data_IF_742769520881
#
_entry.id   IF_742769520881
#
_cell.length_a   1.000
_cell.length_b   1.000
_cell.length_c   1.000
_cell.angle_alpha   90.00
_cell.angle_beta   90.00
_cell.angle_gamma   90.00
#
_symmetry.space_group_name_H-M   'P 1'
#
loop_
_entity.id
_entity.type
_entity.pdbx_description
1 polymer ?
#
# COMPACT_ATOMS: atom_id res chain seq x y z
N UNK A 1 -7.32 0.07 23.11
CA UNK A 1 -5.89 -0.17 24.31
C UNK A 1 -4.72 0.32 23.69
N UNK A 2 -4.01 0.50 24.61
CA UNK A 2 -3.20 0.83 24.36
C UNK A 2 -1.95 -0.12 24.67
N UNK A 3 -0.96 -0.17 23.79
CA UNK A 3 0.20 -0.76 23.72
C UNK A 3 1.68 -0.83 23.63
N UNK A 4 2.32 -1.69 24.07
CA UNK A 4 3.91 -1.31 24.27
C UNK A 4 4.66 -2.68 24.19
N UNK A 5 6.01 -2.31 23.34
CA UNK A 5 6.93 -3.31 23.24
C UNK A 5 7.81 -3.63 24.58
N UNK A 6 7.36 -4.21 25.80
CA UNK A 6 8.13 -4.65 26.98
C UNK A 6 9.74 -4.87 26.78
N UNK A 7 10.14 -6.03 25.97
CA UNK A 7 11.34 -6.41 25.72
C UNK A 7 11.00 -7.19 24.80
N UNK A 8 12.03 -6.92 23.37
CA UNK A 8 12.69 -7.84 22.31
C UNK A 8 14.72 -7.70 22.64
N UNK A 9 14.24 -9.02 23.28
CA UNK A 9 15.61 -9.40 22.72
C UNK A 9 16.24 -9.36 21.40
N UNK A 10 17.39 -9.16 20.82
CA UNK A 10 17.86 -9.85 19.26
C UNK A 10 17.58 -11.02 19.18
N UNK A 11 16.96 -10.79 18.03
CA UNK A 11 17.41 -12.64 17.06
C UNK A 11 17.77 -12.55 16.20
N UNK A 12 18.72 -13.92 16.10
CA UNK A 12 19.30 -13.94 14.79
C UNK A 12 18.59 -14.59 13.89
N UNK A 13 18.75 -13.97 12.37
CA UNK A 13 18.43 -14.41 10.67
C UNK A 13 18.64 -16.23 11.10
N UNK A 14 16.88 -16.57 10.68
CA UNK A 14 16.90 -17.82 10.78
C UNK A 14 16.61 -18.64 12.13
N UNK A 15 16.38 -17.38 13.19
CA UNK A 15 16.02 -18.32 14.70
C UNK A 15 14.39 -18.01 15.14
N UNK A 16 13.80 -18.30 16.02
CA UNK A 16 13.04 -17.52 17.10
C UNK A 16 13.47 -17.33 18.39
N UNK A 17 12.43 -16.22 18.53
CA UNK A 17 13.04 -15.01 20.31
C UNK A 17 11.54 -14.84 20.17
N UNK A 18 10.96 -14.94 21.66
CA UNK A 18 10.39 -14.49 22.47
C UNK A 18 9.91 -12.90 22.92
N UNK A 19 9.15 -12.22 22.30
CA UNK A 19 8.76 -10.82 22.46
C UNK A 19 8.28 -10.98 23.70
N UNK A 20 7.96 -9.70 24.46
CA UNK A 20 7.09 -9.31 25.71
C UNK A 20 6.14 -8.20 25.58
N UNK A 21 5.53 -8.40 25.55
CA UNK A 21 4.43 -7.26 24.70
C UNK A 21 3.96 -6.70 26.12
N UNK A 22 3.14 -5.67 26.62
CA UNK A 22 2.25 -5.07 27.40
C UNK A 22 0.82 -4.57 26.60
N UNK A 23 -0.13 -4.80 26.89
CA UNK A 23 -1.23 -4.29 26.70
C UNK A 23 -2.21 -3.69 27.53
N UNK A 24 -2.82 -2.57 27.64
CA UNK A 24 -3.40 -1.31 28.44
C UNK A 24 -4.58 -1.67 28.55
N UNK A 25 -5.49 -2.57 28.86
CA UNK A 25 -7.23 -2.08 28.77
C UNK A 25 -8.04 -0.78 28.68
N UNK A 26 -8.12 -0.26 27.62
CA UNK A 26 -8.95 0.80 27.89
C UNK A 26 -10.20 1.20 27.90
N UNK A 27 -10.82 -0.09 27.34
CA UNK A 27 -11.90 -0.02 27.15
C UNK A 27 -12.49 -1.58 27.34
N UNK A 28 -13.50 -2.62 27.46
CA UNK A 28 -13.75 -3.72 27.41
C UNK A 28 -13.98 -4.23 26.43
N UNK A 29 -13.56 -5.41 26.02
CA UNK A 29 -13.20 -6.07 24.08
C UNK A 29 -14.63 -6.08 23.54
N UNK A 30 -14.55 -5.72 22.47
CA UNK A 30 -16.03 -5.77 21.76
C UNK A 30 -16.48 -7.51 21.51
N UNK A 31 -15.01 -8.48 21.88
CA UNK A 31 -15.04 -9.75 21.21
C UNK A 31 -14.94 -10.65 22.52
N UNK A 32 -15.31 -12.04 22.70
CA UNK A 32 -14.86 -13.32 23.47
C UNK A 32 -13.35 -13.60 22.95
N UNK A 33 -13.10 -13.21 21.67
CA UNK A 33 -11.92 -13.94 21.33
C UNK A 33 -11.08 -13.28 20.53
N UNK A 34 -10.75 -11.88 21.25
CA UNK A 34 -10.01 -10.87 20.81
C UNK A 34 -8.62 -11.30 20.75
N UNK A 35 -8.03 -11.49 19.37
CA UNK A 35 -6.70 -12.27 19.25
C UNK A 35 -5.62 -11.18 18.77
N UNK A 36 -4.62 -11.16 19.48
CA UNK A 36 -3.37 -10.10 19.15
C UNK A 36 -2.80 -10.48 17.58
N UNK A 37 -2.36 -9.83 16.76
CA UNK A 37 -2.05 -9.94 15.66
C UNK A 37 -0.75 -9.50 15.89
N UNK A 38 0.81 -10.29 16.04
CA UNK A 38 2.08 -9.33 16.02
C UNK A 38 2.23 -9.61 14.11
N UNK A 39 3.11 -8.50 14.04
CA UNK A 39 3.73 -8.04 12.90
C UNK A 39 5.55 -7.65 12.74
N UNK A 40 6.49 -8.02 11.96
CA UNK A 40 7.57 -7.59 12.39
C UNK A 40 7.81 -7.29 10.66
N UNK A 41 7.71 -6.39 10.48
CA UNK A 41 8.05 -5.57 8.91
C UNK A 41 9.08 -4.46 9.29
N UNK A 42 9.80 -4.42 7.95
CA UNK A 42 10.84 -3.89 6.77
C UNK A 42 10.48 -2.14 7.49
N UNK A 43 11.36 -1.22 7.86
CA UNK A 43 11.03 0.01 7.97
C UNK A 43 11.58 1.23 6.14
N UNK A 44 12.57 0.16 5.23
CA UNK A 44 12.80 0.32 4.16
C UNK A 44 11.74 0.43 3.19
N UNK A 45 11.33 -1.46 3.14
CA UNK A 45 10.54 -1.76 2.26
C UNK A 45 8.76 -1.73 2.30
N UNK A 46 8.84 -1.89 3.60
CA UNK A 46 7.22 -2.10 4.05
C UNK A 46 6.72 -3.30 3.91
N UNK A 47 8.02 -4.66 3.49
CA UNK A 47 7.75 -5.65 3.60
C UNK A 47 7.62 -6.81 5.03
N UNK A 48 6.71 -7.28 4.96
CA UNK A 48 6.26 -8.35 5.95
C UNK A 48 7.22 -9.17 6.06
N UNK A 49 7.99 -9.51 7.21
CA UNK A 49 8.81 -10.88 7.42
C UNK A 49 8.43 -11.43 8.25
N UNK A 50 7.42 -11.28 9.13
CA UNK A 50 6.83 -12.09 9.91
C UNK A 50 5.58 -12.00 10.43
N UNK A 51 4.34 -12.77 10.74
CA UNK A 51 3.22 -12.43 11.11
C UNK A 51 2.40 -13.80 12.52
N UNK A 52 2.35 -13.58 13.66
CA UNK A 52 2.02 -14.17 14.11
C UNK A 52 1.20 -14.19 15.10
N UNK A 53 0.08 -14.76 15.63
CA UNK A 53 -0.47 -14.43 17.05
C UNK A 53 -0.54 -15.41 18.10
N UNK A 54 -1.54 -15.65 18.69
CA UNK A 54 -2.03 -16.62 19.95
C UNK A 54 -3.19 -15.95 20.43
N UNK A 55 -3.80 -17.14 19.70
CA UNK A 55 -5.30 -17.26 20.26
C UNK A 55 -5.66 -17.28 21.83
N UNK A 56 -6.85 -16.13 21.87
CA UNK A 56 -7.09 -16.01 23.26
C UNK A 56 -8.67 -15.94 22.95
N UNK A 57 -9.31 -16.97 24.22
CA UNK A 57 -10.65 -17.01 24.62
C UNK A 57 -11.17 -15.67 25.84
N UNK A 58 -12.29 -15.65 26.23
CA UNK A 58 -13.27 -15.12 27.20
C UNK A 58 -12.47 -13.70 26.91
N UNK A 59 -12.07 -12.67 26.61
CA UNK A 59 -11.49 -11.43 26.29
C UNK A 59 -12.46 -10.40 26.49
N UNK A 60 -14.08 -10.57 26.47
CA UNK A 60 -14.87 -9.75 26.56
C UNK A 60 -15.19 -9.57 28.38
N UNK A 61 -14.67 -10.27 28.99
CA UNK A 61 -14.24 -10.41 30.62
C UNK A 61 -13.45 -9.38 31.16
N UNK A 62 -12.42 -8.84 29.74
CA UNK A 62 -11.46 -7.94 30.34
C UNK A 62 -11.57 -6.62 31.31
N UNK A 63 -11.13 -6.34 32.14
CA UNK A 63 -11.62 -5.40 32.58
C UNK A 63 -10.92 -3.68 32.42
N UNK A 64 -11.38 -2.63 32.05
CA UNK A 64 -10.67 -1.36 31.42
C UNK A 64 -10.03 -0.97 33.04
N UNK A 65 -8.91 -0.69 32.59
CA UNK A 65 -7.91 -0.61 33.98
C UNK A 65 -6.63 -1.08 34.03
N UNK A 66 -7.33 -2.87 33.80
CA UNK A 66 -6.10 -3.99 33.60
C UNK A 66 -5.14 -3.39 32.74
N UNK A 67 -4.00 -4.41 32.77
CA UNK A 67 -2.68 -4.60 32.16
C UNK A 67 -2.59 -5.64 32.13
N UNK A 68 -2.56 -6.49 31.08
CA UNK A 68 -1.92 -7.85 30.62
C UNK A 68 -0.37 -7.97 30.22
N UNK A 69 0.40 -9.01 30.40
CA UNK A 69 1.61 -9.35 29.64
C UNK A 69 1.78 -10.38 28.81
N UNK A 70 1.64 -9.77 27.12
CA UNK A 70 1.83 -10.98 26.10
C UNK A 70 2.88 -11.54 26.19
N UNK A 71 3.30 -12.74 25.96
CA UNK A 71 4.68 -13.53 25.60
C UNK A 71 4.34 -14.06 23.77
N UNK A 72 4.69 -13.44 23.11
CA UNK A 72 3.94 -13.70 21.60
C UNK A 72 6.03 -14.21 20.89
N UNK A 73 5.58 -15.76 20.35
CA UNK A 73 6.79 -15.68 19.42
C UNK A 73 7.25 -14.97 18.20
N UNK A 74 8.53 -14.83 17.99
CA UNK A 74 8.82 -14.29 16.18
C UNK A 74 9.53 -15.44 15.42
N UNK A 75 9.29 -15.60 14.59
CA UNK A 75 10.27 -16.43 13.94
C UNK A 75 10.46 -15.85 12.73
N UNK A 76 11.87 -15.14 12.55
CA UNK A 76 13.15 -14.58 11.85
C UNK A 76 13.49 -15.40 10.52
N UNK A 77 13.33 -15.01 9.03
CA UNK A 77 13.42 -15.79 8.10
C UNK A 77 14.77 -15.65 7.72
N UNK A 78 15.11 -17.04 7.33
CA UNK A 78 17.13 -16.70 6.89
C UNK A 78 17.08 -16.11 6.00
N UNK A 79 18.50 -15.73 5.93
CA UNK A 79 19.14 -14.72 5.36
C UNK A 79 18.11 -13.11 5.20
N UNK A 80 17.43 -13.07 6.27
CA UNK A 80 17.26 -11.65 6.70
C UNK A 80 18.39 -10.84 6.88
N UNK A 81 18.52 -9.69 6.48
CA UNK A 81 19.72 -8.72 6.97
C UNK A 81 19.69 -8.81 8.10
N UNK A 82 20.93 -8.15 8.84
CA UNK A 82 21.12 -7.59 10.14
C UNK A 82 20.37 -6.40 10.60
N UNK A 83 20.08 -5.81 11.23
CA UNK A 83 19.02 -4.56 11.21
C UNK A 83 18.21 -4.36 12.41
N UNK A 84 17.30 -2.89 12.56
CA UNK A 84 16.51 -2.61 12.79
C UNK A 84 15.00 -2.62 12.20
N UNK A 85 14.00 -3.31 12.55
CA UNK A 85 13.07 -4.18 12.10
C UNK A 85 11.83 -3.30 13.03
N UNK A 86 10.57 -2.93 12.80
CA UNK A 86 9.37 -2.29 13.15
C UNK A 86 8.84 -3.32 13.41
N UNK A 87 7.97 -3.43 15.01
CA UNK A 87 7.06 -4.68 15.63
C UNK A 87 6.06 -3.60 15.71
N UNK A 88 5.06 -4.20 15.05
CA UNK A 88 3.62 -3.69 15.11
C UNK A 88 2.27 -4.70 15.41
N UNK A 89 1.74 -4.57 15.97
CA UNK A 89 0.73 -5.57 17.07
C UNK A 89 -0.82 -4.42 16.20
N UNK A 90 -1.93 -5.71 16.25
CA UNK A 90 -3.45 -5.26 15.53
C UNK A 90 -4.31 -6.15 16.61
N UNK A 91 -5.43 -6.11 16.71
CA UNK A 91 -6.40 -6.87 17.92
C UNK A 91 -7.82 -7.13 16.70
N UNK A 92 -7.61 -8.35 16.69
CA UNK A 92 -8.49 -9.14 15.95
C UNK A 92 -9.87 -9.82 16.44
N UNK A 93 -11.33 -9.69 16.15
CA UNK A 93 -12.32 -10.97 16.75
C UNK A 93 -12.31 -11.49 16.17
N UNK A 94 -11.77 -12.88 15.72
CA UNK A 94 -11.50 -14.07 15.32
C UNK A 94 -12.64 -14.71 14.28
N UNK A 95 -13.76 -14.80 15.47
CA UNK A 95 -14.78 -15.52 15.03
C UNK A 95 -15.66 -14.28 13.57
N UNK A 96 -15.31 -13.62 14.24
CA UNK A 96 -15.97 -12.12 13.22
C UNK A 96 -15.15 -11.69 12.40
N UNK A 97 -14.07 -11.59 12.15
CA UNK A 97 -12.94 -11.29 11.21
C UNK A 97 -13.09 -9.76 11.21
N UNK A 98 -13.02 -8.96 12.57
CA UNK A 98 -13.72 -7.78 12.79
C UNK A 98 -11.86 -7.11 13.45
N UNK A 99 -11.37 -6.09 12.93
CA UNK A 99 -10.15 -5.93 13.65
C UNK A 99 -10.91 -4.86 14.19
N UNK A 100 -9.83 -4.27 15.43
CA UNK A 100 -10.65 -3.55 16.66
C UNK A 100 -9.79 -2.36 16.46
N UNK A 101 -9.79 -1.00 16.37
CA UNK A 101 -8.69 0.33 16.58
C UNK A 101 -8.55 0.46 17.66
N UNK A 102 -6.56 0.92 17.84
CA UNK A 102 -6.27 0.98 18.76
C UNK A 102 -6.26 2.50 19.25
N UNK A 103 -5.69 3.23 20.71
CA UNK A 103 -5.95 4.05 21.58
C UNK A 103 -5.69 5.19 20.55
N UNK A 104 -4.63 5.19 20.06
CA UNK A 104 -4.08 6.11 18.72
C UNK A 104 -5.08 6.22 17.15
N UNK A 105 -6.02 5.51 17.11
CA UNK A 105 -6.42 5.80 16.13
C UNK A 105 -6.00 4.83 15.00
N UNK A 106 -6.51 3.55 14.28
CA UNK A 106 -6.23 2.76 13.00
C UNK A 106 -6.18 1.32 14.01
N UNK A 107 -5.97 0.43 12.99
CA UNK A 107 -5.50 -0.70 12.83
C UNK A 107 -4.43 -1.58 14.26
N UNK A 108 -3.10 -1.23 13.04
CA UNK A 108 -1.98 -1.52 13.47
C UNK A 108 -0.99 -0.37 14.21
N UNK A 109 -0.65 -0.51 15.51
CA UNK A 109 0.06 -0.13 16.61
C UNK A 109 1.55 -0.39 16.35
N UNK A 110 2.32 0.68 15.89
CA UNK A 110 3.84 0.88 16.01
C UNK A 110 4.18 0.74 17.62
N UNK A 111 4.54 -0.75 18.22
CA UNK A 111 5.14 -1.01 19.41
C UNK A 111 6.41 -0.87 19.95
N UNK A 112 7.04 -0.77 19.31
CA UNK A 112 8.75 -0.81 19.24
C UNK A 112 9.40 -1.30 18.06
N UNK A 113 10.86 -2.03 18.20
CA UNK A 113 11.89 -2.00 17.13
C UNK A 113 12.12 -3.52 17.74
N UNK A 114 13.01 -4.61 17.10
CA UNK A 114 13.43 -5.40 17.06
C UNK A 114 14.75 -5.48 16.35
N UNK A 115 15.85 -5.55 16.84
CA UNK A 115 17.86 -6.27 16.30
C UNK A 115 17.38 -7.55 15.91
N UNK A 116 17.56 -7.70 14.65
CA UNK A 116 17.78 -9.21 14.02
C UNK A 116 19.31 -8.78 14.15
N UNK A 117 19.93 -9.98 14.07
CA UNK A 117 21.39 -10.53 14.28
C UNK A 117 21.64 -11.48 12.73
N UNK A 118 23.04 -10.96 12.51
CA UNK A 118 23.49 -12.01 11.44
C UNK A 118 23.53 -13.09 11.75
N UNK A 119 23.44 -14.30 10.89
CA UNK A 119 23.37 -15.52 10.94
C UNK A 119 24.14 -15.95 9.55
N UNK A 120 25.27 -16.55 9.19
CA UNK A 120 25.83 -17.08 8.13
C UNK A 120 24.68 -18.35 7.80
N UNK A 121 23.95 -18.49 6.37
CA UNK A 121 23.19 -19.44 5.89
C UNK A 121 23.30 -19.95 4.65
N UNK A 122 23.29 -20.61 4.27
CA UNK A 122 23.36 -21.53 2.72
C UNK A 122 22.16 -22.06 2.03
N UNK A 123 21.09 -21.88 1.80
CA UNK A 123 19.87 -22.66 1.40
C UNK A 123 20.17 -23.68 0.77
N UNK A 124 19.51 -24.62 1.16
CA UNK A 124 19.36 -26.20 0.13
C UNK A 124 19.49 -25.85 -1.57
N UNK A 125 18.29 -24.85 -1.09
CA UNK A 125 17.74 -24.69 -2.62
C UNK A 125 17.40 -23.32 -2.69
N UNK A 126 17.83 -22.28 -3.90
CA UNK A 126 17.41 -20.77 -4.42
C UNK A 126 16.58 -20.55 -5.75
N UNK A 127 15.22 -20.00 -5.40
CA UNK A 127 14.11 -20.29 -6.41
C UNK A 127 14.86 -19.37 -7.29
N UNK A 128 14.48 -19.44 -8.71
CA UNK A 128 15.28 -19.37 -10.16
C UNK A 128 16.74 -19.20 -10.07
N UNK A 129 17.11 -20.14 -9.15
CA UNK A 129 18.81 -19.57 -9.16
C UNK A 129 19.09 -19.17 -10.68
N UNK A 130 20.89 -18.55 -10.18
CA UNK A 130 21.34 -18.69 -11.99
C UNK A 130 22.88 -18.85 -11.21
N UNK A 131 23.45 -19.69 -11.71
CA UNK A 131 24.90 -20.18 -11.29
C UNK A 131 26.12 -19.22 -12.04
N UNK A 132 25.56 -18.78 -12.81
CA UNK A 132 26.81 -18.23 -13.97
C UNK A 132 26.45 -16.16 -14.05
N UNK A 133 25.73 -15.76 -12.57
CA UNK A 133 24.92 -14.48 -12.47
C UNK A 133 25.72 -14.12 -11.34
N UNK A 134 27.15 -13.43 -11.74
CA UNK A 134 28.14 -13.18 -10.78
C UNK A 134 28.64 -12.00 -10.52
N UNK A 135 28.89 -11.11 -10.21
CA UNK A 135 29.58 -9.58 -10.26
C UNK A 135 31.18 -9.59 -9.05
N UNK A 136 31.78 -10.64 -9.64
CA UNK A 136 33.16 -10.65 -8.54
C UNK A 136 32.78 -11.38 -7.11
N UNK A 137 32.85 -10.31 -6.32
CA UNK A 137 32.46 -10.66 -4.81
C UNK A 137 31.32 -10.83 -4.31
N UNK A 138 30.21 -11.25 -5.05
CA UNK A 138 28.90 -11.57 -4.81
C UNK A 138 28.26 -11.93 -6.08
N UNK A 139 27.82 -12.71 -5.86
CA UNK A 139 26.61 -13.31 -6.93
C UNK A 139 25.48 -13.64 -6.67
N UNK A 140 24.31 -12.95 -8.01
CA UNK A 140 22.91 -13.54 -7.72
C UNK A 140 22.62 -14.48 -7.76
N UNK A 141 22.38 -15.40 -6.64
CA UNK A 141 22.08 -17.04 -6.55
C UNK A 141 20.60 -17.37 -7.20
N UNK A 142 20.04 -16.31 -7.13
CA UNK A 142 18.57 -16.60 -7.50
C UNK A 142 17.53 -15.30 -6.99
N UNK A 143 16.04 -15.70 -7.78
CA UNK A 143 15.12 -14.43 -7.37
C UNK A 143 13.81 -15.19 -7.17
N UNK A 144 13.05 -14.32 -6.43
CA UNK A 144 11.22 -14.87 -6.43
C UNK A 144 10.71 -13.23 -6.80
N UNK A 145 9.74 -13.66 -7.56
CA UNK A 145 8.43 -12.45 -7.84
C UNK A 145 7.02 -12.58 -7.29
N UNK A 146 6.38 -11.61 -7.15
CA UNK A 146 4.53 -11.85 -6.38
C UNK A 146 4.00 -12.25 -8.22
N UNK A 147 4.78 -12.20 -8.72
CA UNK A 147 3.42 -12.20 -9.93
C UNK A 147 3.30 -13.95 -10.14
N UNK A 148 2.29 -13.63 -10.07
CA UNK A 148 1.29 -14.58 -10.37
C UNK A 148 0.21 -15.04 -11.80
N UNK A 149 0.56 -13.95 -12.24
CA UNK A 149 -0.74 -13.64 -13.54
C UNK A 149 -0.26 -12.25 -14.07
N UNK A 150 -0.93 -11.78 -14.75
CA UNK A 150 -0.85 -10.21 -15.47
C UNK A 150 -0.80 -9.52 -14.31
N UNK A 151 -0.25 -8.24 -14.50
CA UNK A 151 0.36 -6.98 -13.14
C UNK A 151 -0.71 -5.96 -14.15
N UNK A 152 -1.20 -4.97 -13.56
CA UNK A 152 -2.17 -3.68 -14.01
C UNK A 152 -0.87 -2.61 -13.67
N UNK A 153 -0.77 -1.44 -14.71
CA UNK A 153 -0.41 -0.19 -14.20
C UNK A 153 -0.42 0.57 -12.86
N UNK A 154 0.63 0.56 -12.19
CA UNK A 154 0.33 0.90 -10.47
C UNK A 154 0.66 0.04 -9.93
N UNK A 155 0.64 -1.56 -10.31
CA UNK A 155 0.43 -2.17 -8.95
C UNK A 155 1.97 -2.37 -8.66
N UNK A 156 2.05 -2.65 -7.07
CA UNK A 156 3.45 -3.16 -6.64
C UNK A 156 4.07 -4.21 -6.72
N UNK A 157 5.00 -4.86 -7.53
CA UNK A 157 5.41 -5.90 -7.27
C UNK A 157 6.43 -6.31 -6.12
N UNK A 158 5.95 -7.35 -5.81
CA UNK A 158 7.54 -7.63 -4.72
C UNK A 158 8.06 -8.82 -5.17
N UNK A 159 9.67 -8.26 -5.16
CA UNK A 159 10.67 -9.33 -5.78
C UNK A 159 11.70 -9.45 -4.22
N UNK A 160 12.09 -11.06 -4.65
CA UNK A 160 13.54 -10.75 -3.64
C UNK A 160 14.28 -11.19 -4.36
N UNK A 161 15.43 -10.75 -4.11
CA UNK A 161 17.19 -11.58 -4.57
C UNK A 161 17.99 -11.59 -3.70
N UNK A 162 17.73 -13.63 -4.26
CA UNK A 162 18.95 -13.94 -3.23
C UNK A 162 20.52 -13.74 -3.38
N UNK A 163 21.43 -12.66 -2.49
CA UNK A 163 22.63 -12.40 -3.06
C UNK A 163 23.72 -13.35 -2.34
N UNK A 164 24.57 -14.29 -2.52
CA UNK A 164 25.50 -15.59 -2.09
C UNK A 164 27.20 -14.45 -2.12
N UNK A 165 27.20 -14.04 -0.94
CA UNK A 165 29.46 -13.78 -1.03
C UNK A 165 30.06 -14.92 -0.96
N UNK A 166 30.83 -14.46 -2.43
CA UNK A 166 32.09 -15.10 -2.79
C UNK A 166 32.60 -15.00 -2.03
N UNK A 167 33.03 -14.33 -1.24
CA UNK A 167 34.56 -13.90 -0.30
C UNK A 167 34.06 -12.94 1.22
N UNK A 168 34.66 -13.33 2.07
CA UNK A 168 34.30 -12.72 3.48
C UNK A 168 33.78 -10.96 3.10
N UNK A 169 32.93 -10.30 3.79
CA UNK A 169 32.58 -9.00 3.79
C UNK A 169 32.92 -8.51 1.91
N UNK A 170 32.30 -9.57 1.79
CA UNK A 170 32.16 -8.48 -0.28
C UNK A 170 31.56 -7.23 -0.26
N UNK A 171 32.37 -6.73 -0.97
CA UNK A 171 31.36 -5.40 -1.53
C UNK A 171 30.26 -5.45 -2.65
N UNK A 172 28.79 -5.00 -2.20
CA UNK A 172 27.92 -4.89 -2.59
C UNK A 172 27.67 -4.09 -3.86
N UNK A 173 27.70 -4.05 -4.65
CA UNK A 173 27.65 -2.74 -5.74
C UNK A 173 25.58 -2.41 -5.69
N UNK A 174 25.71 -1.05 -5.86
CA UNK A 174 23.99 -0.54 -6.31
C UNK A 174 23.41 -1.38 -7.62
N UNK A 175 22.14 -1.40 -7.75
CA UNK A 175 21.48 -2.16 -8.93
C UNK A 175 20.37 -1.34 -8.86
N UNK A 176 19.33 -1.61 -9.70
CA UNK A 176 18.11 -0.96 -9.94
C UNK A 176 17.40 -1.57 -11.17
N UNK A 177 16.17 -2.07 -10.74
CA UNK A 177 15.06 -2.53 -11.67
C UNK A 177 14.68 -1.68 -13.11
N UNK A 178 14.62 -3.12 -14.13
CA UNK A 178 14.51 -2.39 -15.50
C UNK A 178 13.58 -3.00 -16.52
N UNK A 179 12.92 -2.69 -16.81
CA UNK A 179 12.37 -3.32 -17.86
C UNK A 179 13.27 -3.70 -19.52
N UNK A 180 12.86 -4.00 -20.79
CA UNK A 180 12.96 -4.34 -21.69
C UNK A 180 13.59 -3.15 -22.64
N UNK A 181 14.47 -2.74 -22.87
CA UNK A 181 15.30 -1.46 -23.68
C UNK A 181 15.85 -1.00 -22.35
N UNK A 182 15.93 -1.48 -21.35
CA UNK A 182 16.93 -0.57 -20.25
C UNK A 182 15.52 0.93 -19.37
N UNK A 183 14.65 0.86 -19.47
CA UNK A 183 13.51 1.64 -18.38
C UNK A 183 13.66 1.52 -17.26
N UNK A 184 14.45 2.37 -16.31
CA UNK A 184 13.99 2.02 -14.96
C UNK A 184 13.16 1.73 -14.59
N UNK A 185 12.68 1.12 -13.13
CA UNK A 185 11.59 1.38 -12.87
C UNK A 185 11.99 1.36 -10.99
N UNK A 186 10.67 2.37 -10.72
CA UNK A 186 11.24 3.20 -9.25
C UNK A 186 10.43 1.28 -8.47
N UNK A 187 11.70 1.08 -7.51
CA UNK A 187 11.50 0.30 -6.03
C UNK A 187 12.05 1.06 -4.88
N UNK A 188 11.09 0.57 -4.16
CA UNK A 188 11.33 0.75 -2.44
C UNK A 188 11.78 -0.57 -1.40
N UNK A 189 12.99 -0.38 -1.15
CA UNK A 189 13.05 -1.01 0.34
C UNK A 189 15.18 -1.34 -0.44
N UNK A 190 14.89 -2.99 -0.61
CA UNK A 190 16.11 -3.56 -0.69
C UNK A 190 17.97 -3.12 -1.29
N UNK A 191 18.19 -2.19 -0.92
CA UNK A 191 19.47 -1.89 -1.19
C UNK A 191 19.69 -2.08 0.36
N UNK A 192 20.90 -2.92 0.71
CA UNK A 192 21.26 -3.44 1.68
C UNK A 192 22.32 -1.55 2.26
N UNK A 193 22.18 -1.61 3.81
CA UNK A 193 23.23 -1.03 4.26
C UNK A 193 24.27 -1.04 3.98
N UNK A 194 25.44 -0.38 4.53
CA UNK A 194 26.68 -1.06 4.69
C UNK A 194 26.75 -2.10 6.05
N UNK A 195 26.19 -1.30 6.84
CA UNK A 195 26.12 -1.90 8.54
C UNK A 195 25.50 -3.80 8.12
N UNK A 196 24.43 -3.59 7.29
CA UNK A 196 23.65 -4.72 7.14
C UNK A 196 24.25 -6.02 6.57
N UNK A 197 25.70 -5.43 5.29
CA UNK A 197 26.46 -6.60 4.91
C UNK A 197 27.73 -6.41 6.06
N UNK A 198 27.39 -6.17 7.20
CA UNK A 198 28.71 -5.94 7.96
C UNK A 198 28.87 -7.87 8.88
N UNK A 199 30.08 -8.63 8.29
CA UNK A 199 30.21 -9.90 8.44
C UNK A 199 29.62 -10.50 7.67
N UNK A 200 28.80 -10.21 6.62
CA UNK A 200 28.74 -11.39 5.58
C UNK A 200 29.41 -12.24 5.09
N UNK A 201 29.80 -13.52 6.04
CA UNK A 201 30.49 -14.04 5.47
C UNK A 201 30.60 -14.99 4.00
N UNK A 202 31.76 -15.52 3.61
CA UNK A 202 31.58 -16.36 2.14
C UNK A 202 30.95 -17.58 2.45
N UNK A 203 29.82 -17.31 1.08
CA UNK A 203 29.17 -18.84 0.69
C UNK A 203 27.80 -18.35 1.40
N UNK A 204 27.52 -17.61 2.61
CA UNK A 204 26.45 -17.18 2.96
C UNK A 204 25.69 -15.93 2.14
N UNK A 205 23.87 -16.24 2.37
CA UNK A 205 23.14 -16.07 1.52
C UNK A 205 22.21 -14.57 2.36
N UNK A 206 22.18 -13.22 1.65
CA UNK A 206 21.10 -12.69 2.03
C UNK A 206 20.04 -12.42 0.92
N UNK A 207 18.81 -11.91 1.77
CA UNK A 207 17.92 -11.95 0.91
C UNK A 207 17.44 -10.34 1.14
N UNK A 208 17.58 -9.56 -0.09
CA UNK A 208 17.25 -8.02 -0.39
C UNK A 208 15.41 -8.27 -1.15
N UNK A 209 15.00 -7.56 -0.33
CA UNK A 209 13.28 -7.19 -0.67
C UNK A 209 12.62 -5.95 -0.75
N UNK A 210 12.23 -6.10 -2.37
CA UNK A 210 11.48 -4.85 -3.17
C UNK A 210 10.24 -5.10 -3.04
N UNK A 211 9.82 -3.56 -3.30
CA UNK A 211 8.31 -3.20 -3.57
C UNK A 211 9.08 -2.50 -5.16
N UNK A 212 8.92 -3.50 -6.03
CA UNK A 212 8.52 -2.72 -7.28
C UNK A 212 7.74 -2.08 -7.80
N UNK A 213 7.35 -0.47 -8.07
CA UNK A 213 6.08 -0.37 -8.76
C UNK A 213 6.42 -0.01 -10.35
N UNK A 214 4.74 -0.90 -11.06
CA UNK A 214 4.79 -0.86 -12.50
C UNK A 214 4.80 0.54 -12.94
N UNK A 215 5.21 1.27 -13.72
CA UNK A 215 4.84 2.40 -14.11
C UNK A 215 3.60 2.82 -14.37
N UNK A 216 2.36 3.45 -14.13
CA UNK A 216 1.34 3.83 -14.39
C UNK A 216 0.89 4.09 -15.99
N UNK A 217 1.46 4.84 -16.91
CA UNK A 217 1.96 4.84 -17.81
C UNK A 217 2.42 3.21 -18.72
N UNK A 218 2.56 2.54 -18.43
CA UNK A 218 2.89 1.35 -18.96
C UNK A 218 1.97 0.79 -19.75
N UNK A 219 2.28 0.32 -21.57
CA UNK A 219 1.07 -0.13 -22.09
C UNK A 219 1.13 -1.22 -21.51
N UNK A 220 0.29 -2.16 -22.44
CA UNK A 220 0.07 -3.46 -22.47
C UNK A 220 0.88 -3.95 -23.23
N UNK A 221 1.73 -5.52 -22.57
CA UNK A 221 2.37 -6.25 -23.32
C UNK A 221 2.77 -7.01 -22.41
N UNK A 222 4.20 -7.88 -22.84
CA UNK A 222 4.97 -8.47 -22.25
C UNK A 222 6.42 -7.89 -22.11
N UNK A 223 6.37 -7.63 -21.24
CA UNK A 223 7.82 -7.47 -20.97
C UNK A 223 8.48 -8.05 -19.75
N UNK A 224 10.48 -8.01 -19.95
CA UNK A 224 11.40 -8.68 -19.76
C UNK A 224 12.40 -8.05 -18.34
N UNK A 225 11.50 -8.66 -17.28
CA UNK A 225 12.11 -8.04 -15.84
C UNK A 225 13.78 -8.15 -15.70
N UNK A 226 13.99 -6.63 -15.44
CA UNK A 226 15.66 -7.24 -15.23
C UNK A 226 16.08 -6.12 -13.82
N UNK A 227 17.50 -6.95 -13.24
CA UNK A 227 18.26 -6.47 -12.85
C UNK A 227 19.33 -5.97 -13.10
N UNK A 228 19.27 -4.72 -13.51
CA UNK A 228 20.67 -3.73 -13.80
C UNK A 228 21.79 -3.26 -12.97
N UNK A 229 22.79 -3.83 -12.85
CA UNK A 229 24.27 -3.29 -11.88
C UNK A 229 25.39 -3.25 -12.95
N UNK A 230 25.80 -2.01 -12.78
CA UNK A 230 27.08 -1.87 -13.67
C UNK A 230 26.61 -2.10 -15.27
N UNK A 231 26.99 -2.17 -15.59
CA UNK A 231 27.24 -3.14 -17.26
C UNK A 231 26.20 -4.28 -17.41
N UNK A 232 26.07 -5.06 -16.56
CA UNK A 232 25.30 -5.96 -16.19
C UNK A 232 23.84 -5.89 -16.67
N UNK A 233 23.31 -7.19 -16.84
CA UNK A 233 21.45 -7.42 -17.09
C UNK A 233 21.28 -8.47 -16.55
N UNK A 234 20.58 -8.83 -14.86
CA UNK A 234 20.13 -10.47 -14.70
C UNK A 234 18.89 -10.03 -15.23
N UNK A 235 18.28 -10.66 -16.18
CA UNK A 235 16.77 -11.35 -16.93
C UNK A 235 16.25 -12.11 -15.49
N UNK A 236 15.54 -11.30 -14.36
CA UNK A 236 14.78 -11.86 -13.98
C UNK A 236 13.41 -12.75 -14.37
N UNK A 237 12.76 -12.98 -15.70
CA UNK A 237 11.80 -13.54 -16.78
C UNK A 237 10.90 -12.51 -16.99
N UNK A 238 10.13 -12.78 -17.09
CA UNK A 238 8.76 -12.10 -18.38
C UNK A 238 7.50 -11.20 -17.20
N UNK A 239 7.84 -10.23 -17.54
CA UNK A 239 5.66 -10.12 -16.38
C UNK A 239 5.41 -9.20 -17.83
N UNK A 240 4.05 -9.91 -17.49
CA UNK A 240 2.52 -9.10 -18.32
C UNK A 240 1.75 -8.61 -17.86
N UNK A 241 1.42 -7.52 -18.79
CA UNK A 241 1.17 -5.53 -18.19
C UNK A 241 -0.25 -5.86 -19.27
N UNK A 242 -1.52 -5.87 -17.80
CA UNK A 242 -2.61 -5.76 -18.59
C UNK A 242 -3.26 -4.35 -18.81
N UNK A 243 -4.09 -4.26 -20.15
CA UNK A 243 -4.55 -3.25 -20.95
C UNK A 243 -5.47 -2.57 -19.83
N UNK A 244 -5.30 -1.57 -19.52
CA UNK A 244 -6.39 -0.31 -18.61
C UNK A 244 -6.58 0.41 -20.22
N UNK A 245 -8.23 0.21 -20.48
CA UNK A 245 -8.45 1.54 -21.15
C UNK A 245 -9.06 2.26 -20.56
N UNK A 246 -8.09 3.48 -21.44
CA UNK A 246 -7.58 4.48 -21.03
C UNK A 246 -8.71 6.12 -21.81
N UNK A 247 -9.21 6.67 -21.68
CA UNK A 247 -9.90 7.55 -22.11
C UNK A 247 -9.03 9.25 -22.52
N UNK A 248 -7.85 9.16 -23.43
CA UNK A 248 -7.24 10.74 -23.61
C UNK A 248 -7.82 11.66 -24.18
N UNK A 249 -8.71 11.69 -25.25
CA UNK A 249 -9.79 12.29 -25.83
C UNK A 249 -10.93 12.47 -24.91
N UNK A 250 -11.74 14.44 -24.90
CA UNK A 250 -12.75 14.65 -24.06
C UNK A 250 -13.88 14.05 -24.99
N UNK A 251 -14.60 13.59 -23.98
CA UNK A 251 -15.70 13.05 -24.13
C UNK A 251 -16.79 14.22 -24.32
N UNK A 252 -17.83 13.94 -25.35
CA UNK A 252 -19.07 14.53 -25.42
C UNK A 252 -19.72 14.92 -23.79
N UNK A 253 -20.40 15.89 -23.06
CA UNK A 253 -20.66 15.96 -22.02
C UNK A 253 -21.87 17.06 -22.10
N UNK A 254 -23.30 16.93 -21.52
CA UNK A 254 -24.53 17.99 -21.92
C UNK A 254 -23.91 19.07 -20.95
N UNK A 255 -23.27 19.59 -20.05
CA UNK A 255 -22.84 20.26 -19.34
C UNK A 255 -21.53 20.14 -19.14
N UNK A 256 -20.41 21.00 -20.10
CA UNK A 256 -19.36 21.54 -19.66
C UNK A 256 -19.23 22.39 -18.24
N UNK A 257 -18.19 22.16 -17.12
CA UNK A 257 -17.98 22.83 -16.01
C UNK A 257 -16.45 23.52 -15.79
N UNK A 258 -15.50 22.36 -16.36
CA UNK A 258 -14.06 23.00 -16.59
C UNK A 258 -13.68 23.86 -14.90
N UNK A 259 -13.76 22.72 -13.86
CA UNK A 259 -13.76 23.17 -12.14
C UNK A 259 -12.29 22.30 -12.29
N UNK A 260 -11.26 23.28 -11.71
CA UNK A 260 -9.92 22.44 -10.98
C UNK A 260 -10.00 22.50 -9.67
N UNK A 261 -9.79 21.63 -8.82
CA UNK A 261 -9.84 21.37 -7.53
C UNK A 261 -7.92 21.32 -7.31
N UNK A 262 -7.42 21.99 -6.74
CA UNK A 262 -6.34 21.56 -6.50
C UNK A 262 -4.96 22.24 -6.74
N UNK A 263 -5.56 22.06 -8.50
CA UNK A 263 -4.80 22.57 -9.32
C UNK A 263 -4.04 20.52 -9.77
N UNK A 264 -5.07 19.78 -9.26
CA UNK A 264 -4.50 18.68 -9.91
C UNK A 264 -5.56 17.75 -10.49
N UNK A 265 -7.01 18.04 -9.83
CA UNK A 265 -8.01 17.24 -11.06
C UNK A 265 -9.22 18.16 -11.13
N UNK A 266 -9.33 18.46 -12.52
CA UNK A 266 -10.75 19.30 -12.99
C UNK A 266 -11.73 18.08 -13.20
N UNK A 267 -12.97 18.90 -12.51
CA UNK A 267 -14.41 18.72 -13.15
C UNK A 267 -14.86 19.06 -14.41
N UNK A 268 -14.09 18.18 -15.33
CA UNK A 268 -14.56 18.47 -16.85
C UNK A 268 -15.66 18.69 -17.26
N UNK A 269 -16.91 17.76 -16.88
CA UNK A 269 -18.58 17.96 -16.76
C UNK A 269 -19.31 16.93 -16.42
N UNK A 270 -20.40 17.18 -16.47
CA UNK A 270 -21.54 16.37 -15.80
C UNK A 270 -22.81 16.27 -16.98
N UNK A 271 -22.94 14.96 -17.27
CA UNK A 271 -24.64 14.80 -17.30
C UNK A 271 -25.13 14.05 -16.15
N UNK A 272 -26.69 15.06 -16.73
CA UNK A 272 -27.68 14.35 -15.87
C UNK A 272 -29.05 14.29 -16.70
N UNK A 273 -29.41 12.95 -16.19
CA UNK A 273 -30.46 12.49 -16.68
C UNK A 273 -31.45 12.12 -15.29
N UNK A 274 -32.51 12.60 -15.31
CA UNK A 274 -33.56 12.33 -14.57
C UNK A 274 -34.98 11.40 -15.08
N UNK A 275 -34.83 9.79 -14.35
CA UNK A 275 -35.79 9.19 -14.67
C UNK A 275 -36.78 9.07 -13.68
N UNK A 276 -38.01 7.89 -13.70
CA UNK A 276 -39.41 8.20 -12.85
C UNK A 276 -38.73 8.13 -11.63
N UNK A 277 -38.10 7.48 -11.09
CA UNK A 277 -38.15 7.60 -9.65
C UNK A 277 -36.38 8.12 -9.12
N UNK A 278 -35.48 7.94 -10.28
CA UNK A 278 -34.37 7.88 -10.17
C UNK A 278 -33.50 9.20 -11.09
N UNK A 279 -32.68 9.85 -9.63
CA UNK A 279 -31.61 10.74 -10.49
C UNK A 279 -31.01 10.32 -10.82
N UNK A 280 -30.05 10.52 -11.89
CA UNK A 280 -28.51 9.80 -12.23
C UNK A 280 -27.74 11.00 -12.87
N UNK A 281 -26.32 11.08 -12.30
CA UNK A 281 -25.93 12.11 -12.21
C UNK A 281 -24.10 10.96 -12.75
N UNK A 282 -23.81 11.49 -14.35
CA UNK A 282 -22.43 11.05 -14.86
C UNK A 282 -21.28 12.27 -14.23
N UNK A 283 -20.53 12.32 -13.63
CA UNK A 283 -19.55 13.23 -13.36
C UNK A 283 -18.26 12.79 -14.53
N UNK A 284 -17.85 13.35 -15.21
CA UNK A 284 -16.58 13.25 -16.07
C UNK A 284 -15.69 14.40 -15.23
N UNK A 285 -14.33 13.43 -14.86
CA UNK A 285 -13.53 14.27 -14.27
C UNK A 285 -12.18 14.15 -15.25
N UNK A 286 -11.16 15.21 -15.11
CA UNK A 286 -10.04 14.75 -15.94
C UNK A 286 -8.67 15.07 -15.06
N UNK A 287 -7.49 14.10 -15.04
CA UNK A 287 -6.10 14.50 -14.23
C UNK A 287 -5.91 15.58 -14.78
N UNK A 288 -5.40 16.63 -13.79
CA UNK A 288 -4.67 18.10 -14.73
C UNK A 288 -3.39 17.83 -14.27
N UNK A 289 -2.53 16.27 -13.22
CA UNK A 289 -1.60 16.00 -12.63
C UNK A 289 -1.51 15.07 -12.06
N UNK A 290 -0.12 14.10 -12.22
CA UNK A 290 0.12 13.08 -11.66
C UNK A 290 -0.28 12.89 -9.83
N UNK A 291 -0.94 12.28 -9.39
CA UNK A 291 -1.35 12.23 -8.22
C UNK A 291 -0.90 10.85 -7.52
N UNK A 292 -0.77 11.02 -6.02
CA UNK A 292 0.19 10.28 -5.16
C UNK A 292 -0.60 9.86 -4.07
N UNK A 293 -1.70 10.58 -4.18
CA UNK A 293 -2.92 9.85 -3.10
C UNK A 293 -4.20 9.80 -3.74
N UNK A 294 -4.92 8.96 -3.07
CA UNK A 294 -5.90 8.82 -3.58
C UNK A 294 -7.42 9.68 -2.61
N UNK A 295 -8.26 10.23 -3.81
CA UNK A 295 -9.33 11.70 -3.42
C UNK A 295 -10.32 10.85 -3.21
N UNK A 296 -11.71 11.20 -2.73
CA UNK A 296 -12.68 10.15 -2.46
C UNK A 296 -13.67 11.74 -2.96
N UNK A 297 -14.40 11.60 -3.87
CA UNK A 297 -15.34 12.35 -4.49
C UNK A 297 -16.37 12.44 -3.30
N UNK A 298 -17.67 13.68 -3.35
CA UNK A 298 -18.84 13.71 -3.19
C UNK A 298 -19.66 14.61 -3.66
N UNK A 299 -21.03 14.03 -3.60
CA UNK A 299 -21.95 14.45 -4.10
C UNK A 299 -22.83 14.94 -3.52
N UNK A 300 -23.51 16.13 -2.67
CA UNK A 300 -24.66 16.34 -2.08
C UNK A 300 -25.61 16.87 -2.44
N UNK A 301 -27.08 16.50 -2.34
CA UNK A 301 -27.92 17.12 -2.57
C UNK A 301 -28.37 18.36 -1.46
N UNK A 302 -28.56 18.78 -2.24
CA UNK A 302 -29.12 20.38 -1.29
C UNK A 302 -30.45 21.37 -1.69
N UNK A 303 -31.07 21.75 -0.66
CA UNK A 303 -32.05 22.31 -0.24
C UNK A 303 -31.90 23.63 -0.89
N UNK A 304 -33.45 24.15 -1.17
CA UNK A 304 -33.48 26.02 -1.28
C UNK A 304 -32.06 26.43 -0.18
N UNK A 305 -32.18 26.47 0.94
CA UNK A 305 -31.12 27.28 2.52
C UNK A 305 -30.01 26.64 2.44
N UNK A 306 -29.70 25.54 1.36
CA UNK A 306 -28.30 24.79 1.17
C UNK A 306 -28.10 23.84 2.41
N UNK A 307 -29.25 23.32 2.73
CA UNK A 307 -28.74 21.83 3.89
C UNK A 307 -29.09 20.98 3.02
N UNK A 308 -27.99 20.42 3.57
CA UNK A 308 -27.71 18.62 2.65
C UNK A 308 -28.81 17.65 3.19
N UNK A 309 -29.65 17.09 2.18
CA UNK A 309 -30.83 16.10 2.37
C UNK A 309 -30.30 14.82 1.93
N UNK A 310 -29.11 14.96 0.99
CA UNK A 310 -28.79 13.55 0.85
C UNK A 310 -27.16 13.64 0.38
N UNK A 311 -26.60 12.56 0.34
CA UNK A 311 -25.07 12.86 -0.08
C UNK A 311 -24.87 10.83 -0.33
N UNK A 312 -23.65 10.93 -1.27
CA UNK A 312 -22.70 10.39 -1.99
C UNK A 312 -21.36 10.59 -1.56
N UNK A 313 -20.54 10.05 -1.09
CA UNK A 313 -19.25 9.95 -0.65
C UNK A 313 -18.33 8.40 -1.74
N UNK A 314 -17.63 8.28 -2.29
CA UNK A 314 -17.04 7.44 -3.44
C UNK A 314 -16.01 7.65 -3.87
N UNK A 315 -14.90 6.90 -2.79
CA UNK A 315 -13.56 6.73 -3.99
C UNK A 315 -14.48 6.50 -5.92
N UNK A 316 -13.47 7.12 -6.46
CA UNK A 316 -13.68 6.72 -8.08
C UNK A 316 -12.86 4.99 -7.86
N UNK A 317 -13.99 4.63 -8.95
CA UNK A 317 -13.48 3.44 -9.52
C UNK A 317 -12.19 2.66 -9.62
N UNK A 318 -11.63 3.69 -10.17
CA UNK A 318 -9.93 3.75 -10.47
C UNK A 318 -9.38 4.80 -9.32
N UNK A 319 -8.84 4.32 -8.54
CA UNK A 319 -8.06 4.77 -7.50
C UNK A 319 -7.24 6.24 -8.25
N UNK A 320 -7.82 7.68 -8.03
CA UNK A 320 -7.00 9.15 -8.62
C UNK A 320 -5.60 8.76 -8.32
N UNK A 321 -4.91 8.14 -7.94
CA UNK A 321 -3.29 7.80 -8.01
C UNK A 321 -3.38 6.71 -9.15
N UNK A 322 -3.79 6.15 -10.19
CA UNK A 322 -3.39 5.93 -10.96
C UNK A 322 -3.81 6.60 -11.85
N UNK A 323 -4.63 7.60 -12.23
CA UNK A 323 -4.92 8.25 -13.07
C UNK A 323 -3.86 9.04 -13.90
N UNK A 324 -3.46 8.98 -15.28
CA UNK A 324 -2.39 9.77 -16.39
C UNK A 324 -3.28 11.21 -16.54
N UNK A 325 -1.87 12.45 -16.50
CA UNK A 325 -2.11 13.51 -17.06
C UNK A 325 -2.88 13.28 -18.39
N UNK A 326 -4.04 14.11 -18.44
CA UNK A 326 -4.92 14.31 -19.75
C UNK A 326 -6.02 13.67 -19.89
N UNK A 327 -5.88 12.13 -18.55
CA UNK A 327 -6.99 11.09 -19.02
C UNK A 327 -8.42 11.48 -18.51
N UNK A 328 -9.08 11.51 -18.84
CA UNK A 328 -10.76 11.49 -18.49
C UNK A 328 -11.76 10.28 -17.97
N UNK A 329 -12.05 10.34 -16.59
CA UNK A 329 -12.89 9.29 -15.92
C UNK A 329 -14.14 9.67 -15.69
N UNK A 330 -15.08 8.88 -16.00
CA UNK A 330 -16.68 8.86 -15.60
C UNK A 330 -16.93 8.27 -14.17
N UNK A 331 -17.47 8.74 -13.42
CA UNK A 331 -17.73 8.23 -12.60
C UNK A 331 -19.71 8.66 -12.44
N UNK A 332 -20.32 7.23 -12.46
CA UNK A 332 -22.08 7.62 -12.09
C UNK A 332 -22.29 7.54 -10.86
N UNK A 333 -22.92 8.52 -10.24
CA UNK A 333 -23.74 8.48 -9.31
C UNK A 333 -25.55 8.45 -9.12
N UNK A 334 -26.41 7.71 -8.23
CA UNK A 334 -27.92 7.46 -7.99
C UNK A 334 -28.33 7.83 -7.36
N UNK A 335 -29.60 8.93 -7.27
CA UNK A 335 -30.07 9.27 -6.16
C UNK A 335 -31.85 9.06 -6.35
N UNK A 336 -32.44 8.64 -5.28
CA UNK A 336 -34.16 9.05 -5.00
C UNK A 336 -34.72 10.38 -5.59
N UNK A 337 -35.48 10.16 -6.60
CA UNK A 337 -36.06 11.73 -6.73
C UNK A 337 -36.45 12.27 -5.43
N UNK A 338 -36.27 13.43 -5.07
CA UNK A 338 -36.77 14.28 -3.68
C UNK A 338 -37.08 15.61 -4.14
N UNK A 339 -38.10 16.25 -4.33
CA UNK A 339 -38.60 17.72 -4.97
C UNK A 339 -38.29 18.92 -4.10
N UNK A 340 -36.91 18.70 -2.92
CA UNK A 340 -36.70 19.14 -1.79
C UNK A 340 -35.43 19.99 -2.51
N UNK A 341 -34.49 18.82 -3.12
CA UNK A 341 -33.48 18.89 -3.64
C UNK A 341 -33.49 20.44 -5.04
N UNK A 342 -32.54 21.01 -4.62
CA UNK A 342 -32.69 21.96 -5.59
C UNK A 342 -31.23 22.72 -6.16
N UNK A 343 -30.08 21.64 -5.69
CA UNK A 343 -28.62 21.57 -6.62
C UNK A 343 -28.23 20.48 -6.16
N UNK A 344 -26.46 20.26 -6.26
CA UNK A 344 -26.11 19.72 -6.19
C UNK A 344 -24.61 19.80 -5.89
N UNK A 345 -23.67 19.93 -5.11
CA UNK A 345 -22.67 20.36 -4.21
C UNK A 345 -21.37 19.06 -4.68
N UNK A 346 -20.86 19.46 -5.60
CA UNK A 346 -19.54 18.16 -5.76
C UNK A 346 -18.18 18.99 -5.68
N UNK A 347 -17.80 18.02 -5.17
CA UNK A 347 -16.22 17.93 -4.64
C UNK A 347 -15.39 17.15 -4.46
N UNK A 348 -14.08 17.28 -4.04
CA UNK A 348 -13.16 16.19 -3.60
C UNK A 348 -12.75 16.43 -2.49
N UNK A 349 -11.81 15.18 -1.36
CA UNK A 349 -11.15 15.25 -0.24
C UNK A 349 -10.17 14.03 -0.24
N UNK A 350 -9.60 14.38 0.95
CA UNK A 350 -8.95 13.43 1.10
C UNK A 350 -9.39 12.45 2.46
N UNK A 351 -9.33 11.22 1.92
CA UNK A 351 -9.83 10.32 3.13
C UNK A 351 -9.38 9.97 4.30
N UNK A 352 -7.63 10.13 4.39
CA UNK A 352 -6.97 9.86 5.28
C UNK A 352 -7.19 11.40 6.20
N UNK A 353 -7.07 12.56 6.04
CA UNK A 353 -7.26 13.42 6.90
C UNK A 353 -8.49 14.13 6.50
N UNK A 354 -9.51 13.98 5.77
CA UNK A 354 -10.74 15.06 5.82
C UNK A 354 -10.62 16.46 4.88
N UNK A 355 -9.42 16.59 4.09
CA UNK A 355 -9.24 18.01 3.91
C UNK A 355 -10.17 18.12 2.24
N UNK A 356 -10.72 18.73 2.51
CA UNK A 356 -11.23 19.53 0.97
C UNK A 356 -10.61 20.02 -0.03
N UNK A 357 -10.51 19.66 -1.48
CA UNK A 357 -9.93 20.71 -2.02
C UNK A 357 -10.24 21.73 -2.73
N UNK A 358 -10.06 22.93 -2.49
CA UNK A 358 -9.87 24.19 -3.10
C UNK A 358 -10.23 24.30 -4.91
N UNK A 359 -11.11 24.75 -5.19
CA UNK A 359 -11.14 25.69 -6.14
C UNK A 359 -10.45 27.02 -5.94
N UNK A 360 -10.05 27.55 -6.98
CA UNK A 360 -9.33 28.59 -7.05
C UNK A 360 -9.93 30.27 -6.85
N UNK A 361 -10.91 30.09 -6.62
CA UNK A 361 -12.09 31.32 -6.21
C UNK A 361 -11.96 30.68 -4.70
N UNK A 362 -11.88 29.95 -4.16
CA UNK A 362 -11.37 29.45 -2.47
C UNK A 362 -12.76 28.72 -2.22
N UNK A 363 -13.70 28.23 -3.21
CA UNK A 363 -14.95 27.06 -2.46
C UNK A 363 -14.19 25.89 -2.80
N UNK A 364 -14.80 25.13 -1.99
CA UNK A 364 -14.40 23.49 -2.09
C UNK A 364 -15.45 22.73 -3.03
N UNK A 365 -16.51 22.81 -3.65
CA UNK A 365 -17.54 22.78 -4.44
C UNK A 365 -17.75 23.43 -5.37
N UNK A 366 -17.77 22.95 -6.80
CA UNK A 366 -19.04 23.12 -7.69
C UNK A 366 -20.61 23.16 -7.57
N UNK A 367 -20.78 24.13 -7.91
CA UNK A 367 -22.80 23.59 -7.52
C UNK A 367 -23.00 23.75 -8.90
N UNK A 368 -24.13 22.51 -9.30
CA UNK A 368 -24.54 22.42 -10.09
C UNK A 368 -27.00 22.26 -9.86
N UNK A 369 -27.06 23.45 -10.66
CA UNK A 369 -28.57 23.53 -10.35
C UNK A 369 -29.20 21.99 -10.84
N UNK A 370 -30.52 21.82 -10.16
CA UNK A 370 -31.50 20.53 -10.79
C UNK A 370 -33.06 21.51 -11.13
N UNK A 371 -32.65 22.41 -11.62
CA UNK A 371 -33.68 23.10 -12.20
C UNK A 371 -34.86 22.13 -13.14
N UNK A 372 -35.77 22.48 -12.91
CA UNK A 372 -37.10 22.40 -13.44
C UNK A 372 -37.08 21.83 -14.91
#
# INVERSE_FOLDING_TARGET
MTMALLNSPPIHSGESGWLMLQARISAAPPFSDLTPLLEIVDPASGDRLYRGDTYMTETDRWLPGETMILRMRADIPPGTPPGQYTVRLAWVGRAADRYVNYDGGGIWAEIGTLDVLHRDWQPDTVPNSCAACSLGEVALAGWESSASGALRPGEPLTVRLYWRAEVDQPYMPEGYFCLTGGMPLRAAGGAFAESQIDGWGQGSVLIERWQVTIPRDLQSGIYALGYCVNDDVFDLGTIVIEGMARIMDAPDVDTLIAANFGGVIDLYGADLAQMEDELRLTLVWRASALMDRNYTFFVHRVDAVGQIIDQRDLPPTLPTSLWLTGEYIAETVAFPIDARGTALHIGLYTPDDGLRLALADGRDYVRLSLTD
#
